data_IF_899745700064
#
_entry.id   IF_899745700064
#
_cell.length_a   1.000
_cell.length_b   1.000
_cell.length_c   1.000
_cell.angle_alpha   90.00
_cell.angle_beta   90.00
_cell.angle_gamma   90.00
#
_symmetry.space_group_name_H-M   'P 1'
#
loop_
_entity.id
_entity.type
_entity.pdbx_description
1 polymer ?
#
# COMPACT_ATOMS: atom_id res chain seq x y z
N UNK A 1 -19.18 -16.07 -31.92
CA UNK A 1 -19.57 -15.06 -31.24
C UNK A 1 -18.48 -14.20 -30.80
N UNK A 2 -18.07 -12.90 -31.58
CA UNK A 2 -16.89 -12.37 -31.21
C UNK A 2 -17.15 -11.78 -29.89
N UNK A 3 -15.81 -11.93 -28.76
CA UNK A 3 -16.04 -11.13 -27.59
C UNK A 3 -14.78 -10.79 -27.10
N UNK A 4 -14.44 -9.98 -27.52
CA UNK A 4 -13.65 -8.47 -26.42
C UNK A 4 -14.35 -8.28 -25.58
N UNK A 5 -14.79 -7.05 -24.53
CA UNK A 5 -15.23 -6.35 -24.41
C UNK A 5 -15.93 -6.42 -25.10
N UNK A 6 -17.36 -6.32 -25.49
CA UNK A 6 -18.40 -5.87 -26.53
C UNK A 6 -17.86 -4.26 -26.88
N UNK A 7 -17.18 -4.06 -28.26
CA UNK A 7 -16.38 -3.12 -28.66
C UNK A 7 -17.06 -1.39 -27.47
N UNK A 8 -18.11 -1.58 -27.06
CA UNK A 8 -18.67 -0.55 -26.40
C UNK A 8 -18.90 -0.90 -24.65
N UNK A 9 -18.66 -2.04 -24.26
CA UNK A 9 -18.75 -2.08 -22.89
C UNK A 9 -18.06 -0.93 -22.01
N UNK A 10 -18.47 -0.56 -21.05
CA UNK A 10 -17.58 0.97 -19.90
C UNK A 10 -17.23 0.15 -18.89
N UNK A 11 -15.76 0.45 -18.57
CA UNK A 11 -15.01 0.51 -17.41
C UNK A 11 -15.12 1.51 -16.39
N UNK A 12 -15.93 0.91 -15.15
CA UNK A 12 -16.36 2.27 -14.07
C UNK A 12 -15.76 2.21 -12.91
N UNK A 13 -15.07 3.09 -12.21
CA UNK A 13 -14.12 2.79 -10.82
C UNK A 13 -15.04 3.82 -10.40
N UNK A 14 -15.82 3.18 -9.15
CA UNK A 14 -16.21 4.05 -8.53
C UNK A 14 -15.54 3.98 -7.01
N UNK A 15 -15.31 5.06 -6.42
CA UNK A 15 -14.33 5.67 -5.50
C UNK A 15 -12.51 5.25 -5.58
N UNK A 16 -12.39 6.21 -7.07
CA UNK A 16 -11.25 5.99 -7.42
C UNK A 16 -10.06 6.48 -6.99
N UNK A 17 -10.09 7.31 -6.27
CA UNK A 17 -8.94 7.69 -5.38
C UNK A 17 -7.84 8.56 -5.70
N UNK A 18 -6.71 7.95 -5.46
CA UNK A 18 -5.61 8.65 -6.58
C UNK A 18 -5.39 7.55 -7.54
N UNK A 19 -6.12 7.20 -8.38
CA UNK A 19 -5.86 6.18 -9.40
C UNK A 19 -5.47 5.06 -9.41
N UNK A 20 -4.89 4.05 -8.32
CA UNK A 20 -4.39 2.74 -8.25
C UNK A 20 -5.13 1.57 -8.87
N UNK A 21 -6.62 2.01 -8.38
CA UNK A 21 -7.41 0.72 -9.29
C UNK A 21 -7.07 1.37 -10.62
N UNK A 22 -7.55 2.46 -11.25
CA UNK A 22 -7.65 2.94 -12.37
C UNK A 22 -6.22 2.23 -13.33
N UNK A 23 -5.29 2.61 -12.68
CA UNK A 23 -3.54 2.62 -13.05
C UNK A 23 -3.80 1.24 -13.67
N UNK A 24 -4.19 0.12 -13.20
CA UNK A 24 -3.96 -1.45 -13.12
C UNK A 24 -5.15 -1.91 -13.50
N UNK A 25 -6.51 -0.90 -14.08
CA UNK A 25 -6.86 -2.04 -14.80
C UNK A 25 -6.94 -1.17 -16.16
N UNK A 26 -6.18 -0.30 -16.76
CA UNK A 26 -5.52 0.35 -17.95
C UNK A 26 -4.61 -0.23 -18.26
N UNK A 27 -3.48 -1.18 -17.50
CA UNK A 27 -1.89 -1.86 -17.74
C UNK A 27 -3.07 -2.86 -18.25
N UNK A 28 -3.96 -3.75 -17.84
CA UNK A 28 -4.73 -5.01 -17.83
C UNK A 28 -5.64 -5.09 -18.86
N UNK A 29 -6.21 -3.94 -19.84
CA UNK A 29 -7.28 -3.86 -20.63
C UNK A 29 -6.51 -2.90 -22.28
N UNK A 30 -5.52 -2.38 -21.78
CA UNK A 30 -4.73 -1.48 -22.80
C UNK A 30 -5.40 -0.46 -23.25
N UNK A 31 -6.37 0.16 -22.46
CA UNK A 31 -7.61 1.14 -23.10
C UNK A 31 -7.70 1.88 -21.42
N UNK A 32 -8.02 3.59 -21.78
CA UNK A 32 -8.50 4.62 -20.46
C UNK A 32 -9.90 3.40 -19.64
N UNK A 33 -10.14 3.73 -18.39
CA UNK A 33 -11.17 3.39 -17.53
C UNK A 33 -11.88 4.68 -18.24
N UNK A 34 -13.54 4.27 -18.19
CA UNK A 34 -14.00 5.25 -19.36
C UNK A 34 -14.77 6.61 -17.83
N UNK A 35 -15.07 5.63 -16.81
CA UNK A 35 -15.87 6.43 -16.03
C UNK A 35 -15.16 6.46 -14.36
N UNK A 36 -14.92 7.81 -14.00
CA UNK A 36 -14.04 7.36 -12.67
C UNK A 36 -14.65 8.36 -11.74
N UNK A 37 -15.38 8.21 -10.42
CA UNK A 37 -16.36 8.96 -9.39
C UNK A 37 -15.33 9.08 -8.22
N UNK A 38 -15.38 10.06 -7.76
CA UNK A 38 -15.37 10.59 -6.29
C UNK A 38 -15.44 11.59 -5.74
N UNK A 39 -15.92 11.95 -4.26
CA UNK A 39 -16.13 13.32 -3.33
C UNK A 39 -15.03 13.95 -3.71
N UNK A 40 -13.70 13.56 -3.45
CA UNK A 40 -12.34 14.55 -3.29
C UNK A 40 -12.56 15.33 -4.55
N UNK A 41 -12.13 16.48 -4.81
CA UNK A 41 -12.07 16.80 -6.05
C UNK A 41 -10.51 16.99 -5.82
N UNK A 42 -9.24 16.93 -5.02
CA UNK A 42 -7.98 16.75 -4.62
C UNK A 42 -7.96 15.55 -5.58
N UNK A 43 -8.42 14.19 -5.48
CA UNK A 43 -8.12 12.87 -5.89
C UNK A 43 -8.41 13.15 -6.76
N UNK A 44 -9.64 13.63 -7.54
CA UNK A 44 -9.52 13.65 -9.27
C UNK A 44 -8.96 14.40 -9.73
N UNK A 45 -8.11 15.53 -8.81
CA UNK A 45 -7.12 16.07 -9.84
C UNK A 45 -5.90 15.35 -9.92
N UNK A 46 -5.12 14.56 -8.80
CA UNK A 46 -4.18 14.19 -9.08
C UNK A 46 -4.84 12.47 -9.80
N UNK A 47 -6.01 12.13 -9.61
CA UNK A 47 -6.58 11.25 -11.18
C UNK A 47 -6.37 11.47 -12.38
N UNK A 48 -7.02 12.65 -12.77
CA UNK A 48 -7.07 13.34 -14.26
C UNK A 48 -5.90 13.60 -14.61
N UNK A 49 -4.76 13.98 -13.54
CA UNK A 49 -3.55 14.03 -14.86
C UNK A 49 -2.98 13.00 -15.16
N UNK A 50 -3.19 11.90 -14.78
CA UNK A 50 -2.56 10.48 -14.75
C UNK A 50 -3.44 9.63 -15.84
N UNK A 51 -5.17 9.70 -15.30
CA UNK A 51 -6.08 9.25 -16.38
C UNK A 51 -6.72 10.43 -17.43
N UNK A 52 -6.51 11.31 -18.40
CA UNK A 52 -6.18 12.13 -18.56
C UNK A 52 -8.16 12.22 -20.09
N UNK A 53 -7.98 10.62 -20.22
CA UNK A 53 -9.05 10.52 -20.77
C UNK A 53 -10.46 9.82 -20.44
N UNK A 54 -10.10 9.71 -19.22
CA UNK A 54 -11.32 9.15 -18.03
C UNK A 54 -12.27 10.60 -17.77
N UNK A 55 -13.37 10.09 -18.19
CA UNK A 55 -14.68 11.19 -17.57
C UNK A 55 -14.67 10.63 -15.77
N UNK A 56 -14.48 12.04 -15.44
CA UNK A 56 -14.70 12.02 -14.16
C UNK A 56 -15.70 12.56 -13.55
N UNK A 57 -16.36 12.44 -12.45
CA UNK A 57 -17.24 12.72 -11.69
C UNK A 57 -17.17 13.59 -10.06
N UNK A 58 -17.07 14.06 -9.80
CA UNK A 58 -16.51 14.61 -8.46
C UNK A 58 -18.12 14.97 -7.74
N UNK A 59 -18.63 14.08 -7.05
CA UNK A 59 -19.84 13.41 -6.57
C UNK A 59 -19.60 12.42 -5.35
N UNK A 60 -20.48 12.84 -4.43
CA UNK A 60 -21.18 11.48 -3.38
C UNK A 60 -21.67 10.19 -4.62
N UNK A 61 -21.25 9.42 -4.55
CA UNK A 61 -21.25 8.08 -5.35
C UNK A 61 -22.84 7.76 -5.31
N UNK A 62 -23.64 7.98 -4.59
CA UNK A 62 -25.35 8.16 -3.92
C UNK A 62 -26.01 9.20 -4.59
N UNK A 63 -24.92 10.14 -5.36
CA UNK A 63 -25.89 11.44 -5.98
C UNK A 63 -25.76 10.99 -7.81
N UNK A 64 -24.60 10.60 -7.57
CA UNK A 64 -24.70 9.85 -8.97
C UNK A 64 -25.68 8.54 -10.01
N UNK A 65 -26.41 9.03 -11.15
CA UNK A 65 -27.03 7.94 -11.71
C UNK A 65 -26.53 6.85 -12.21
N UNK A 66 -26.06 5.63 -12.03
CA UNK A 66 -25.29 4.53 -13.04
C UNK A 66 -26.01 4.79 -14.60
N UNK A 67 -27.10 4.80 -14.62
CA UNK A 67 -27.76 5.47 -16.50
C UNK A 67 -27.35 6.13 -16.91
N UNK A 68 -27.32 7.52 -16.08
CA UNK A 68 -27.30 9.39 -16.78
C UNK A 68 -25.18 8.75 -16.94
N UNK A 69 -24.65 8.14 -15.36
CA UNK A 69 -22.86 8.24 -15.59
C UNK A 69 -22.93 7.50 -17.24
N UNK A 70 -23.02 6.27 -17.50
CA UNK A 70 -22.80 5.72 -18.37
C UNK A 70 -23.68 5.95 -19.86
N UNK A 71 -24.83 6.76 -19.80
CA UNK A 71 -25.42 7.20 -21.22
C UNK A 71 -26.15 5.81 -21.40
N UNK A 72 -26.40 5.16 -20.34
CA UNK A 72 -27.06 3.48 -20.72
C UNK A 72 -26.57 2.61 -21.57
N UNK A 73 -25.11 2.98 -21.56
CA UNK A 73 -24.04 1.71 -22.74
C UNK A 73 -24.18 0.78 -21.39
N UNK A 74 -23.78 -0.54 -22.30
CA UNK A 74 -23.93 -1.76 -21.60
C UNK A 74 -22.24 -1.45 -20.96
N UNK A 75 -22.40 -2.24 -19.59
CA UNK A 75 -21.05 -1.90 -18.90
C UNK A 75 -20.10 -3.02 -18.38
N UNK A 76 -18.98 -3.33 -18.83
CA UNK A 76 -18.10 -4.59 -18.73
C UNK A 76 -17.76 -4.98 -17.41
N UNK A 77 -17.34 -3.60 -16.91
CA UNK A 77 -16.62 -3.84 -15.02
C UNK A 77 -17.09 -2.67 -14.37
N UNK A 78 -17.83 -3.03 -13.03
CA UNK A 78 -17.60 -1.84 -11.95
C UNK A 78 -17.10 -2.43 -10.98
N UNK A 79 -16.00 -1.71 -10.96
CA UNK A 79 -15.15 -1.67 -9.83
C UNK A 79 -15.44 -0.32 -8.50
N UNK A 80 -15.35 -0.85 -7.44
CA UNK A 80 -15.78 -0.25 -6.30
C UNK A 80 -14.63 -0.55 -4.72
N UNK A 81 -14.26 0.64 -4.28
CA UNK A 81 -12.81 0.69 -3.55
C UNK A 81 -14.02 1.33 -2.03
N UNK A 82 -14.64 1.59 -1.65
CA UNK A 82 -15.48 1.66 -0.81
C UNK A 82 -14.94 1.89 0.46
N UNK A 83 -14.97 3.51 1.39
CA UNK A 83 -14.02 3.79 2.40
C UNK A 83 -14.23 2.64 3.57
N UNK A 84 -13.28 1.88 4.04
CA UNK A 84 -12.56 0.76 4.87
C UNK A 84 -12.38 1.55 6.28
N UNK A 85 -12.46 2.73 6.81
CA UNK A 85 -11.75 3.22 7.94
C UNK A 85 -12.90 2.73 8.84
N UNK A 86 -14.08 2.79 8.98
CA UNK A 86 -15.18 1.97 9.70
C UNK A 86 -15.02 0.18 9.75
N UNK A 87 -14.44 -0.36 9.11
CA UNK A 87 -14.30 -1.63 9.49
C UNK A 87 -12.48 -1.71 9.66
N UNK A 88 -11.88 -0.99 9.69
CA UNK A 88 -10.46 -1.01 9.79
C UNK A 88 -10.10 -0.99 11.14
N UNK A 89 -9.46 -2.35 11.51
CA UNK A 89 -8.67 -2.57 13.19
C UNK A 89 -7.72 -0.97 13.21
N UNK A 90 -7.38 -0.61 12.06
CA UNK A 90 -6.80 0.93 12.59
C UNK A 90 -7.09 2.00 13.35
N UNK A 91 -8.33 1.89 13.48
CA UNK A 91 -8.97 2.71 13.69
C UNK A 91 -9.53 3.15 15.43
N UNK A 92 -9.40 1.78 15.98
CA UNK A 92 -9.47 1.52 17.33
C UNK A 92 -11.18 1.34 17.80
N UNK A 93 -11.16 1.40 18.94
CA UNK A 93 -12.40 1.87 19.76
C UNK A 93 -13.59 2.88 19.21
N UNK A 94 -12.58 4.18 18.37
CA UNK A 94 -14.12 5.08 18.17
C UNK A 94 -15.38 4.52 17.58
N UNK A 95 -16.74 4.88 17.73
CA UNK A 95 -17.49 4.79 17.75
C UNK A 95 -17.67 4.99 15.91
N UNK A 96 -18.60 4.19 15.22
CA UNK A 96 -18.71 4.30 13.28
C UNK A 96 -20.18 4.37 12.86
N UNK A 97 -19.92 5.28 12.44
CA UNK A 97 -21.35 6.30 11.13
C UNK A 97 -20.82 5.04 9.93
N UNK A 98 -23.11 5.20 10.00
CA UNK A 98 -23.31 4.03 9.09
C UNK A 98 -23.86 4.53 7.81
N UNK A 99 -24.06 5.50 8.10
CA UNK A 99 -23.46 5.83 6.26
C UNK A 99 -22.23 5.55 5.47
N UNK A 100 -20.89 5.65 5.97
CA UNK A 100 -19.81 5.14 5.81
C UNK A 100 -20.08 3.74 5.20
N UNK A 101 -20.30 3.38 6.27
CA UNK A 101 -20.55 2.02 6.31
C UNK A 101 -21.40 0.91 5.08
N UNK A 102 -22.02 2.31 4.70
CA UNK A 102 -23.42 1.40 3.80
C UNK A 102 -22.99 1.78 2.28
N UNK A 103 -22.05 2.32 2.45
CA UNK A 103 -21.03 2.40 0.65
C UNK A 103 -20.86 1.50 -0.48
N UNK A 104 -20.90 -0.17 0.50
CA UNK A 104 -20.68 -1.05 0.05
C UNK A 104 -22.09 -1.52 -0.75
N UNK A 105 -23.32 -1.05 -0.45
CA UNK A 105 -24.69 -0.94 -1.05
C UNK A 105 -24.57 -0.38 -2.21
N UNK A 106 -23.75 0.49 -2.89
CA UNK A 106 -23.78 1.02 -4.02
C UNK A 106 -23.49 -0.07 -5.33
N UNK A 107 -22.79 -1.12 -5.11
CA UNK A 107 -22.50 -2.16 -5.78
C UNK A 107 -24.02 -2.54 -6.14
N UNK A 108 -25.02 -2.62 -5.45
CA UNK A 108 -26.42 -3.14 -5.65
C UNK A 108 -27.08 -2.11 -6.57
N UNK A 109 -26.64 -0.84 -6.57
CA UNK A 109 -27.43 -0.18 -7.58
C UNK A 109 -27.10 -0.12 -8.93
N UNK A 110 -25.89 -0.06 -8.81
CA UNK A 110 -25.06 -0.65 -10.59
C UNK A 110 -25.26 -1.84 -10.56
N UNK A 111 -25.81 -2.79 -9.75
CA UNK A 111 -26.19 -3.94 -10.47
C UNK A 111 -27.42 -4.22 -10.80
N UNK A 112 -28.28 -3.09 -9.78
CA UNK A 112 -29.79 -2.91 -10.70
C UNK A 112 -30.03 -2.42 -11.71
N UNK A 113 -29.02 -1.21 -12.02
CA UNK A 113 -29.48 -0.17 -12.96
C UNK A 113 -29.22 -1.10 -14.68
N UNK A 114 -27.47 -0.74 -14.37
CA UNK A 114 -26.91 -1.19 -15.44
C UNK A 114 -26.33 -2.53 -15.58
N UNK A 115 -26.88 -3.06 -14.58
CA UNK A 115 -26.33 -4.84 -14.68
C UNK A 115 -24.70 -5.30 -15.08
N UNK A 116 -24.23 -4.72 -14.39
CA UNK A 116 -22.88 -4.99 -15.08
C UNK A 116 -22.43 -6.37 -15.15
N UNK A 117 -21.28 -6.64 -16.34
CA UNK A 117 -21.03 -8.25 -16.81
C UNK A 117 -20.09 -8.38 -15.29
N UNK A 118 -19.65 -7.84 -14.97
CA UNK A 118 -18.67 -7.95 -13.42
C UNK A 118 -18.59 -6.90 -12.71
N UNK A 119 -18.95 -7.27 -10.97
CA UNK A 119 -18.80 -6.33 -10.28
C UNK A 119 -17.20 -7.08 -9.71
N UNK A 120 -16.25 -5.64 -9.24
CA UNK A 120 -15.15 -6.43 -8.65
C UNK A 120 -15.03 -5.17 -7.36
N UNK A 121 -15.15 -5.48 -6.20
CA UNK A 121 -15.30 -4.81 -4.77
C UNK A 121 -13.62 -5.02 -4.00
N UNK A 122 -12.98 -4.11 -3.60
CA UNK A 122 -12.10 -3.87 -2.64
C UNK A 122 -12.59 -3.67 -1.53
N UNK A 123 -12.20 -4.05 -0.12
CA UNK A 123 -12.11 -3.79 1.54
C UNK A 123 -10.87 -4.21 2.03
N UNK A 124 -10.87 -4.26 3.13
CA UNK A 124 -10.38 -4.74 4.29
C UNK A 124 -10.69 -6.11 4.57
N UNK A 125 -9.82 -6.87 5.38
CA UNK A 125 -9.90 -8.43 5.91
C UNK A 125 -11.86 -8.19 6.59
N UNK A 126 -11.72 -7.43 7.46
CA UNK A 126 -13.08 -6.63 8.55
C UNK A 126 -14.21 -6.69 8.07
N UNK A 127 -14.13 -6.27 6.18
CA UNK A 127 -15.23 -6.61 5.74
C UNK A 127 -16.47 -7.44 6.09
N UNK A 128 -15.95 -8.36 6.30
CA UNK A 128 -16.67 -9.54 6.10
C UNK A 128 -17.45 -9.72 7.80
N UNK A 129 -17.23 -9.12 9.04
CA UNK A 129 -17.83 -8.73 9.82
C UNK A 129 -18.71 -7.72 9.81
N UNK A 130 -19.15 -7.00 8.75
CA UNK A 130 -20.09 -5.94 8.38
C UNK A 130 -21.29 -6.55 8.95
N UNK A 131 -21.90 -5.79 10.07
CA UNK A 131 -23.05 -6.04 10.74
C UNK A 131 -23.73 -5.20 11.53
N UNK A 132 -24.83 -5.10 12.33
CA UNK A 132 -25.36 -4.00 12.54
C UNK A 132 -24.77 -3.78 13.90
N UNK A 133 -25.07 -2.31 14.64
CA UNK A 133 -24.55 -1.30 15.38
C UNK A 133 -25.96 -1.40 16.47
N UNK A 134 -24.95 -1.51 17.73
CA UNK A 134 -25.63 -1.49 19.15
C UNK A 134 -25.58 -0.36 19.61
N UNK A 135 -26.49 0.06 20.34
CA UNK A 135 -26.82 1.39 21.07
C UNK A 135 -26.19 2.55 21.44
N UNK A 136 -24.39 2.01 21.47
CA UNK A 136 -23.32 2.60 21.54
C UNK A 136 -22.76 3.19 20.35
N UNK A 137 -23.62 2.93 18.64
CA UNK A 137 -22.63 3.44 17.99
C UNK A 137 -21.33 2.02 17.84
N UNK A 138 -21.36 0.87 18.49
CA UNK A 138 -20.37 0.08 18.33
C UNK A 138 -20.64 -1.10 17.71
N UNK A 139 -20.17 -2.09 16.63
CA UNK A 139 -20.15 -3.13 16.34
C UNK A 139 -21.57 -4.04 17.18
N UNK A 140 -22.08 -5.00 16.85
CA UNK A 140 -22.75 -5.92 17.48
C UNK A 140 -21.95 -7.16 17.47
N UNK A 141 -21.35 -7.57 18.74
CA UNK A 141 -20.73 -8.81 18.42
C UNK A 141 -21.60 -10.07 17.66
N UNK A 142 -22.80 -9.74 18.56
CA UNK A 142 -23.96 -11.38 18.31
C UNK A 142 -24.57 -11.20 16.59
N UNK A 143 -24.32 -9.98 16.08
CA UNK A 143 -25.13 -9.73 14.60
C UNK A 143 -23.60 -9.52 13.85
N UNK A 144 -22.49 -9.80 13.88
CA UNK A 144 -21.06 -9.66 13.48
C UNK A 144 -21.24 -10.66 11.91
N UNK A 145 -21.50 -9.75 10.88
CA UNK A 145 -21.56 -10.59 9.43
C UNK A 145 -22.70 -10.83 8.97
N UNK A 146 -23.80 -10.11 9.67
CA UNK A 146 -24.88 -10.20 9.49
C UNK A 146 -25.17 -9.45 7.85
N UNK A 147 -24.75 -8.31 7.85
CA UNK A 147 -24.96 -7.01 6.81
C UNK A 147 -23.98 -7.92 5.64
N UNK A 148 -22.95 -8.15 5.99
CA UNK A 148 -22.03 -8.57 4.75
C UNK A 148 -22.88 -9.92 4.07
N UNK A 149 -23.19 -11.13 5.24
CA UNK A 149 -24.08 -12.10 4.06
C UNK A 149 -25.57 -11.37 3.46
N UNK A 150 -26.48 -10.43 3.80
CA UNK A 150 -27.34 -9.68 3.16
C UNK A 150 -26.92 -9.13 2.08
N UNK A 151 -25.62 -8.42 1.70
CA UNK A 151 -25.31 -7.66 0.73
C UNK A 151 -24.56 -9.26 -0.59
N UNK A 152 -23.94 -10.20 0.20
CA UNK A 152 -23.68 -11.02 -0.46
C UNK A 152 -24.86 -11.65 -1.70
N UNK A 153 -25.89 -12.38 -0.82
CA UNK A 153 -27.20 -12.47 -1.14
C UNK A 153 -28.26 -11.31 -1.99
N UNK A 154 -28.10 -10.06 -1.62
CA UNK A 154 -28.70 -9.17 -2.83
C UNK A 154 -28.10 -9.51 -3.85
N UNK A 155 -26.96 -9.89 -4.18
CA UNK A 155 -25.73 -9.85 -5.20
C UNK A 155 -26.32 -11.03 -5.92
N UNK A 156 -26.45 -12.10 -5.12
CA UNK A 156 -27.07 -13.57 -5.79
C UNK A 156 -28.26 -13.78 -6.45
N UNK A 157 -29.34 -12.41 -5.64
CA UNK A 157 -30.85 -12.32 -6.07
C UNK A 157 -30.64 -11.39 -7.28
N UNK A 158 -29.83 -10.84 -7.94
CA UNK A 158 -30.14 -9.74 -8.76
C UNK A 158 -29.21 -10.91 -10.35
N UNK A 159 -28.78 -11.79 -10.02
CA UNK A 159 -28.17 -13.00 -11.30
C UNK A 159 -26.87 -13.02 -10.92
N UNK A 160 -26.09 -12.85 -10.26
CA UNK A 160 -24.74 -12.82 -10.04
C UNK A 160 -24.13 -14.19 -9.70
N UNK A 161 -23.16 -14.97 -9.90
CA UNK A 161 -22.67 -15.56 -9.43
C UNK A 161 -21.39 -14.70 -7.99
N UNK A 162 -21.37 -14.92 -7.18
CA UNK A 162 -20.93 -14.53 -6.09
C UNK A 162 -19.30 -14.96 -5.12
N UNK A 163 -17.91 -14.70 -5.47
CA UNK A 163 -16.93 -15.42 -4.72
C UNK A 163 -16.25 -14.29 -4.03
N UNK A 164 -15.21 -14.49 -3.03
CA UNK A 164 -14.59 -13.43 -2.31
C UNK A 164 -13.31 -14.28 -1.07
N UNK A 165 -12.12 -13.51 -1.83
CA UNK A 165 -10.65 -14.13 -1.37
C UNK A 165 -10.05 -12.84 -0.24
N UNK A 166 -8.91 -13.27 0.29
CA UNK A 166 -7.97 -12.71 1.00
C UNK A 166 -7.00 -12.43 0.18
N UNK A 167 -6.29 -11.17 -0.53
CA UNK A 167 -5.20 -11.26 -1.70
C UNK A 167 -4.20 -10.48 -0.82
N UNK A 168 -2.30 -10.73 -0.62
CA UNK A 168 -1.54 -9.94 -0.57
C UNK A 168 -0.97 -9.51 -1.69
N UNK A 169 -0.73 -8.25 -1.51
CA UNK A 169 -0.49 -7.42 -2.97
C UNK A 169 1.21 -7.88 -3.10
N UNK A 170 1.68 -8.27 -1.95
CA UNK A 170 4.01 -8.95 -2.32
C UNK A 170 3.38 -10.06 -3.25
N UNK A 171 2.50 -10.93 -3.26
CA UNK A 171 2.22 -12.08 -4.21
C UNK A 171 1.91 -12.22 -5.12
N UNK A 172 2.00 -10.68 -6.16
CA UNK A 172 1.71 -10.37 -6.99
C UNK A 172 2.42 -9.11 -7.59
N UNK A 173 3.30 -8.95 -7.34
CA UNK A 173 4.74 -7.69 -7.64
C UNK A 173 4.54 -6.66 -6.32
N UNK A 174 3.99 -6.11 -5.86
CA UNK A 174 4.01 -5.08 -5.04
C UNK A 174 4.67 -5.22 -4.23
N UNK A 175 5.92 -4.08 -3.57
CA UNK A 175 6.98 -4.31 -2.70
C UNK A 175 6.22 -3.54 -1.32
N UNK A 176 4.98 -4.08 -1.31
CA UNK A 176 4.04 -3.69 -0.14
C UNK A 176 3.40 -5.73 0.26
N UNK A 177 3.34 -6.07 1.73
CA UNK A 177 2.89 -7.22 2.26
C UNK A 177 0.50 -7.39 2.00
N UNK A 178 0.74 -5.58 2.01
CA UNK A 178 -1.05 -5.26 1.82
C UNK A 178 -2.04 -6.42 1.54
N UNK A 179 -2.18 -6.97 2.50
CA UNK A 179 -3.25 -7.90 2.57
C UNK A 179 -5.26 -7.32 2.13
N UNK A 180 -5.36 -8.06 1.59
CA UNK A 180 -7.02 -6.78 1.37
C UNK A 180 -8.04 -7.92 1.05
N UNK A 181 -9.25 -7.51 0.81
CA UNK A 181 -10.55 -8.64 0.62
C UNK A 181 -10.84 -8.46 -0.60
N UNK A 182 -11.20 -9.14 -1.39
CA UNK A 182 -11.79 -8.68 -2.78
C UNK A 182 -13.34 -9.53 -3.11
N UNK A 183 -14.05 -9.02 -3.67
CA UNK A 183 -15.01 -9.61 -3.93
C UNK A 183 -15.40 -9.81 -5.36
N UNK A 184 -15.72 -10.86 -6.10
CA UNK A 184 -16.07 -10.74 -7.19
C UNK A 184 -17.64 -11.42 -7.74
N UNK A 185 -18.41 -10.24 -8.23
CA UNK A 185 -19.25 -10.56 -9.05
C UNK A 185 -19.99 -10.97 -10.22
N UNK A 186 -19.95 -12.18 -10.80
CA UNK A 186 -20.22 -12.07 -12.01
C UNK A 186 -21.60 -12.64 -12.93
N UNK A 187 -21.89 -12.04 -13.98
CA UNK A 187 -23.49 -12.75 -14.19
C UNK A 187 -23.54 -13.47 -15.76
N UNK A 188 -22.04 -13.68 -16.74
CA UNK A 188 -22.16 -13.91 -18.36
C UNK A 188 -22.50 -15.79 -18.00
N UNK A 189 -22.04 -16.07 -16.99
CA UNK A 189 -22.37 -17.32 -17.48
C UNK A 189 -20.62 -17.84 -17.28
N UNK A 190 -19.56 -17.48 -16.95
CA UNK A 190 -18.39 -17.34 -17.30
C UNK A 190 -18.20 -17.88 -15.58
N UNK A 191 -17.14 -18.71 -15.31
CA UNK A 191 -16.85 -19.12 -13.86
C UNK A 191 -15.34 -17.51 -13.34
N UNK A 192 -15.73 -17.14 -11.97
CA UNK A 192 -14.66 -16.73 -11.35
C UNK A 192 -13.62 -16.89 -11.32
N UNK A 193 -12.23 -16.80 -12.15
CA UNK A 193 -11.24 -16.81 -12.13
C UNK A 193 -10.23 -16.24 -10.97
N UNK A 194 -9.29 -16.54 -10.18
CA UNK A 194 -8.62 -15.61 -8.76
C UNK A 194 -7.22 -16.13 -9.57
N UNK A 195 -6.39 -14.54 -9.51
CA UNK A 195 -4.79 -14.76 -9.98
C UNK A 195 -4.11 -15.80 -9.20
N UNK A 196 -3.46 -16.37 -10.15
CA UNK A 196 -1.96 -17.00 -9.70
C UNK A 196 -1.27 -15.86 -9.26
N UNK A 197 -0.62 -16.50 -8.21
CA UNK A 197 0.38 -15.57 -7.52
C UNK A 197 1.87 -15.61 -8.25
N UNK A 198 2.73 -14.54 -8.62
CA UNK A 198 3.65 -14.78 -9.43
C UNK A 198 5.26 -14.41 -8.58
N UNK A 199 4.78 -13.76 -7.48
CA UNK A 199 5.87 -13.97 -6.50
C UNK A 199 5.90 -14.89 -5.12
N UNK A 200 6.68 -14.90 -4.35
CA UNK A 200 6.52 -15.69 -3.11
C UNK A 200 7.77 -15.47 -2.09
N UNK A 201 7.91 -16.09 -0.84
CA UNK A 201 8.68 -15.62 0.16
C UNK A 201 9.67 -16.45 -0.80
N UNK A 202 11.16 -15.25 -0.94
CA UNK A 202 12.47 -15.75 -1.05
C UNK A 202 13.07 -17.29 -0.34
N UNK A 203 12.28 -17.87 0.80
CA UNK A 203 13.09 -18.50 1.57
C UNK A 203 12.01 -20.02 1.25
N UNK A 204 10.76 -19.49 0.19
CA UNK A 204 10.02 -20.61 0.02
C UNK A 204 10.78 -21.79 -1.24
N UNK A 205 10.36 -22.91 -1.22
CA UNK A 205 10.31 -23.87 -2.22
C UNK A 205 10.19 -23.63 -3.93
N UNK A 206 9.10 -22.84 -3.70
CA UNK A 206 8.48 -22.53 -5.38
C UNK A 206 9.62 -21.61 -5.98
N UNK A 207 10.13 -20.20 -4.57
CA UNK A 207 11.29 -19.35 -5.25
C UNK A 207 12.49 -20.17 -5.63
N UNK A 208 13.05 -20.91 -4.69
CA UNK A 208 14.11 -21.59 -4.84
C UNK A 208 13.84 -22.55 -5.84
N UNK A 209 12.77 -22.90 -6.42
CA UNK A 209 12.80 -23.81 -7.63
C UNK A 209 12.23 -22.73 -9.09
N UNK A 210 12.55 -21.62 -8.77
CA UNK A 210 12.13 -20.96 -9.97
C UNK A 210 10.91 -20.61 -10.32
N UNK A 211 9.91 -21.58 -9.82
CA UNK A 211 8.25 -21.24 -10.21
C UNK A 211 8.08 -19.70 -9.61
N UNK A 212 8.23 -19.59 -8.36
CA UNK A 212 7.63 -17.60 -8.39
C UNK A 212 8.95 -16.65 -8.20
N UNK A 213 8.88 -15.56 -8.65
CA UNK A 213 9.59 -14.41 -8.32
C UNK A 213 9.90 -14.23 -6.85
N UNK A 214 11.04 -14.22 -6.33
CA UNK A 214 11.21 -13.69 -4.89
C UNK A 214 10.42 -12.32 -4.58
N UNK A 215 10.01 -12.28 -3.64
CA UNK A 215 9.18 -10.77 -3.34
C UNK A 215 9.79 -9.75 -3.55
N UNK A 216 9.39 -8.48 -3.84
CA UNK A 216 10.02 -7.48 -4.00
C UNK A 216 9.56 -6.85 -2.70
N UNK A 217 11.05 -6.31 -1.71
CA UNK A 217 11.79 -5.23 -0.78
C UNK A 217 11.04 -4.31 -0.66
N UNK A 218 11.18 -3.67 1.30
CA UNK A 218 10.91 -2.76 1.25
C UNK A 218 12.31 -1.66 0.58
N UNK A 219 13.51 -2.12 0.76
CA UNK A 219 15.12 -1.49 0.14
C UNK A 219 14.69 -1.26 -1.12
N UNK A 220 14.11 -1.16 -2.24
CA UNK A 220 14.25 -1.02 -3.52
C UNK A 220 13.14 -0.02 -3.64
N UNK A 221 12.43 0.29 -2.76
CA UNK A 221 11.65 1.50 -2.59
C UNK A 221 12.50 2.88 -2.20
N UNK A 222 13.34 2.63 -1.54
CA UNK A 222 14.15 3.30 -0.98
C UNK A 222 15.07 4.69 -1.73
N UNK A 223 14.83 5.91 -1.63
CA UNK A 223 15.16 6.50 -2.55
C UNK A 223 17.02 7.14 -1.65
N UNK A 224 17.85 6.13 -2.33
CA UNK A 224 19.03 6.41 -0.77
C UNK A 224 19.71 7.48 -1.57
N UNK A 225 19.64 8.32 -2.20
CA UNK A 225 20.19 9.75 -2.52
C UNK A 225 19.29 10.85 -1.67
N UNK A 226 18.49 10.04 -0.55
CA UNK A 226 17.85 11.53 -0.06
C UNK A 226 18.75 11.25 1.51
N UNK A 227 19.48 12.07 2.31
CA UNK A 227 19.84 12.67 3.06
C UNK A 227 18.95 11.80 4.20
N UNK A 228 19.57 11.07 5.00
CA UNK A 228 18.91 10.01 6.44
C UNK A 228 19.80 11.36 7.72
N UNK A 229 19.22 12.35 8.35
CA UNK A 229 20.07 13.38 8.88
C UNK A 229 20.17 12.88 10.35
N UNK A 230 21.61 13.03 11.12
CA UNK A 230 21.68 12.53 12.41
C UNK A 230 20.73 12.84 13.40
N UNK A 231 20.36 12.21 14.06
CA UNK A 231 19.22 12.74 15.43
C UNK A 231 20.23 13.35 16.52
N UNK A 232 21.35 12.95 16.34
CA UNK A 232 22.42 13.80 17.55
C UNK A 232 22.22 15.48 17.11
N UNK A 233 22.15 15.73 15.86
CA UNK A 233 22.43 16.95 15.57
C UNK A 233 21.15 18.03 14.91
N UNK A 234 19.98 17.44 15.68
CA UNK A 234 18.89 17.69 15.45
C UNK A 234 18.69 18.95 16.57
N UNK A 235 18.17 20.37 15.46
CA UNK A 235 17.48 21.31 16.10
C UNK A 235 16.20 21.31 16.55
N UNK A 236 15.66 20.56 16.81
CA UNK A 236 14.93 19.87 17.77
C UNK A 236 14.95 18.11 18.53
N UNK A 237 15.19 17.92 19.47
CA UNK A 237 14.84 16.10 20.14
C UNK A 237 14.36 15.71 19.89
N UNK A 238 13.93 14.59 19.35
CA UNK A 238 12.83 13.41 19.21
C UNK A 238 12.15 13.03 20.67
N UNK A 239 10.90 12.79 20.60
CA UNK A 239 10.28 12.45 21.47
C UNK A 239 11.07 11.03 21.82
N UNK A 240 11.11 10.96 23.56
CA UNK A 240 11.71 9.69 24.24
C UNK A 240 10.89 8.47 23.55
N UNK A 241 9.37 8.34 23.31
CA UNK A 241 8.83 7.28 22.96
C UNK A 241 9.55 7.12 21.29
N UNK A 242 9.97 7.98 20.69
CA UNK A 242 10.77 7.37 19.57
C UNK A 242 11.97 7.39 19.25
N UNK A 243 12.80 7.83 20.46
CA UNK A 243 14.36 7.20 20.48
C UNK A 243 14.14 5.69 20.99
N UNK A 244 12.95 5.67 21.91
CA UNK A 244 13.00 4.02 22.50
C UNK A 244 13.11 3.18 21.47
N UNK A 245 11.98 3.42 20.24
CA UNK A 245 12.12 2.36 19.08
C UNK A 245 12.87 2.51 18.01
N UNK A 246 13.88 3.53 18.33
CA UNK A 246 14.70 3.66 17.11
C UNK A 246 15.70 2.42 18.27
N UNK A 247 16.33 2.47 19.22
CA UNK A 247 16.68 2.38 20.09
C UNK A 247 16.92 0.26 19.97
N UNK A 248 15.10 0.16 20.52
CA UNK A 248 14.74 -1.49 19.91
C UNK A 248 15.07 -1.88 18.55
N UNK A 249 14.88 -1.05 17.33
CA UNK A 249 15.10 -1.46 16.25
C UNK A 249 16.72 -1.16 15.78
N UNK A 250 17.48 -0.60 16.59
CA UNK A 250 19.11 -1.19 16.24
C UNK A 250 19.13 -1.90 17.06
N UNK A 251 18.63 -2.43 18.37
CA UNK A 251 19.15 -3.66 18.54
C UNK A 251 18.77 -5.09 17.94
N UNK A 252 17.22 -4.99 17.30
CA UNK A 252 17.31 -6.19 17.06
C UNK A 252 17.50 -6.19 15.31
N UNK A 253 18.00 -5.49 14.87
CA UNK A 253 18.39 -5.21 13.30
C UNK A 253 20.00 -5.20 13.30
N UNK A 254 20.36 -4.10 13.78
CA UNK A 254 21.81 -4.01 13.81
C UNK A 254 22.96 -4.76 15.05
N UNK A 255 21.99 -4.74 15.68
CA UNK A 255 23.11 -5.67 16.97
C UNK A 255 23.09 -7.24 16.88
N UNK A 256 21.30 -8.16 16.95
CA UNK A 256 21.35 -9.00 16.82
C UNK A 256 21.10 -10.21 15.77
N UNK A 257 21.03 -8.81 14.82
CA UNK A 257 20.95 -9.62 13.53
C UNK A 257 22.30 -10.22 12.64
N UNK A 258 22.64 -11.57 12.02
CA UNK A 258 23.16 -12.48 11.21
C UNK A 258 23.45 -11.44 10.16
N UNK A 259 24.33 -10.32 9.80
CA UNK A 259 24.96 -9.31 9.50
C UNK A 259 24.85 -9.74 7.47
N UNK A 260 24.89 -9.26 6.45
CA UNK A 260 25.08 -9.24 5.14
C UNK A 260 25.85 -7.56 5.45
N UNK A 261 26.21 -6.92 4.90
CA UNK A 261 26.91 -5.50 5.30
C UNK A 261 26.50 -4.57 3.99
N UNK A 262 25.71 -4.27 3.83
CA UNK A 262 25.55 -3.02 2.56
C UNK A 262 27.04 -2.19 3.19
N UNK A 263 28.18 -2.03 1.60
CA UNK A 263 29.56 -1.61 1.69
C UNK A 263 28.97 -0.60 1.06
N UNK A 264 28.87 1.41 1.63
CA UNK A 264 28.95 2.45 1.62
C UNK A 264 30.37 2.76 0.87
N UNK A 265 30.34 3.27 -0.53
CA UNK A 265 31.49 3.59 -1.75
C UNK A 265 32.30 4.46 -0.76
N UNK A 266 32.62 4.84 0.32
CA UNK A 266 33.81 6.08 0.61
C UNK A 266 33.75 5.84 2.36
N UNK A 267 35.53 5.60 2.94
CA UNK A 267 35.84 5.67 4.04
C UNK A 267 35.22 4.25 5.10
N UNK A 268 35.36 2.83 4.62
CA UNK A 268 35.74 1.51 5.96
C UNK A 268 34.64 1.56 6.37
N UNK A 269 33.42 2.51 6.44
CA UNK A 269 32.19 2.51 7.69
C UNK A 269 31.02 1.76 6.85
N UNK A 270 30.67 1.17 7.63
CA UNK A 270 29.24 0.22 7.26
C UNK A 270 28.25 0.50 7.69
N UNK A 271 26.97 0.83 6.91
CA UNK A 271 26.26 1.42 7.28
C UNK A 271 24.72 0.30 7.44
N UNK A 272 24.21 -0.15 8.53
CA UNK A 272 22.99 -0.57 8.82
C UNK A 272 21.54 0.04 8.48
N UNK A 273 20.95 -0.01 7.74
CA UNK A 273 19.54 0.58 7.36
C UNK A 273 18.70 -0.51 7.92
N UNK A 274 17.20 0.22 8.70
CA UNK A 274 15.78 -0.93 8.47
C UNK A 274 14.62 0.70 8.57
N UNK A 275 13.67 -0.34 9.02
CA UNK A 275 12.44 0.68 8.93
C UNK A 275 12.01 0.40 10.17
N UNK A 276 11.78 1.67 10.72
CA UNK A 276 11.19 2.14 12.03
C UNK A 276 9.26 2.00 11.82
N UNK A 277 8.36 1.63 12.68
CA UNK A 277 6.98 1.70 12.17
C UNK A 277 7.09 2.70 13.60
N UNK A 278 6.43 4.31 13.50
CA UNK A 278 5.89 4.69 14.20
C UNK A 278 3.93 5.05 14.71
N UNK A 279 3.76 3.90 15.14
CA UNK A 279 2.92 3.28 15.21
C UNK A 279 2.41 2.45 16.54
N UNK A 280 1.88 2.43 17.71
CA UNK A 280 2.03 1.06 18.82
C UNK A 280 3.26 0.80 19.53
N UNK A 281 3.10 -0.57 19.62
CA UNK A 281 4.53 -1.04 20.54
C UNK A 281 5.34 -2.05 18.68
N UNK A 282 5.07 -1.61 17.69
CA UNK A 282 5.55 -1.95 16.90
C UNK A 282 7.64 -1.45 16.92
N UNK A 283 8.06 -2.52 16.47
CA UNK A 283 9.82 -2.30 16.76
C UNK A 283 10.32 -1.80 15.13
N UNK A 284 9.73 -2.29 14.41
CA UNK A 284 10.22 -1.91 12.79
C UNK A 284 9.92 -3.15 11.80
N UNK A 285 10.98 -3.19 10.08
CA UNK A 285 10.83 -4.49 10.03
C UNK A 285 12.39 -4.13 9.04
N UNK A 286 13.05 -5.23 8.84
CA UNK A 286 13.76 -5.57 7.86
C UNK A 286 13.46 -4.81 6.28
N UNK A 287 14.65 -4.27 5.98
CA UNK A 287 14.44 -4.01 4.12
C UNK A 287 14.40 -4.67 3.39
N UNK A 288 14.55 -6.08 3.56
CA UNK A 288 14.80 -7.26 2.62
C UNK A 288 13.42 -7.63 2.39
N UNK A 289 12.18 -7.65 3.49
CA UNK A 289 11.22 -8.02 3.77
C UNK A 289 10.09 -6.94 2.84
N UNK A 290 9.21 -7.51 2.24
CA UNK A 290 8.12 -6.27 1.49
C UNK A 290 7.46 -4.86 2.77
N UNK A 291 6.93 -3.76 2.26
CA UNK A 291 6.81 -2.70 3.00
C UNK A 291 5.22 -3.24 3.64
N UNK A 292 4.80 -2.92 4.89
CA UNK A 292 4.00 -3.25 5.81
C UNK A 292 3.17 -2.03 5.47
N UNK A 293 1.98 -2.72 5.56
CA UNK A 293 0.34 -1.51 4.59
C UNK A 293 0.79 -0.46 5.11
N UNK A 294 0.58 0.46 4.06
CA UNK A 294 0.89 2.27 3.93
C UNK A 294 -0.79 2.42 4.56
N UNK A 295 -0.65 3.54 5.43
CA UNK A 295 -2.22 4.06 6.64
C UNK A 295 -2.32 5.44 5.25
N UNK A 296 -3.17 6.14 5.58
CA UNK A 296 -3.26 7.28 5.26
C UNK A 296 -2.36 8.73 5.81
N UNK A 297 -1.96 8.14 6.68
CA UNK A 297 -0.87 8.84 7.53
C UNK A 297 0.52 8.07 7.60
N UNK A 298 1.49 8.74 7.44
CA UNK A 298 2.87 8.16 7.19
C UNK A 298 3.64 7.62 8.37
N UNK A 299 3.84 6.77 9.14
CA UNK A 299 4.42 6.00 10.09
C UNK A 299 5.86 5.09 9.82
N UNK A 300 6.00 5.14 8.27
CA UNK A 300 7.81 4.44 7.95
C UNK A 300 8.64 5.60 8.52
N UNK A 301 9.91 5.17 8.83
CA UNK A 301 10.86 6.10 9.15
C UNK A 301 11.93 5.24 8.64
N UNK A 302 13.26 5.92 7.93
CA UNK A 302 14.28 4.52 7.73
C UNK A 302 15.33 5.37 9.17
N UNK A 303 15.47 4.55 9.60
CA UNK A 303 16.86 4.28 10.79
C UNK A 303 18.31 3.89 9.83
N UNK A 304 19.36 4.66 10.19
CA UNK A 304 20.32 4.40 9.44
C UNK A 304 21.47 4.40 10.71
N UNK A 305 22.29 3.48 10.67
CA UNK A 305 23.35 3.24 11.48
C UNK A 305 24.40 3.41 10.87
N UNK A 306 25.67 4.49 11.19
CA UNK A 306 26.76 4.34 10.78
C UNK A 306 27.72 4.07 11.88
N UNK A 307 28.73 2.57 11.08
CA UNK A 307 29.75 1.74 11.74
C UNK A 307 30.91 1.93 11.62
N UNK A 308 31.44 2.00 12.51
CA UNK A 308 33.37 2.00 12.38
C UNK A 308 34.08 0.89 12.67
N UNK A 309 35.21 0.75 12.17
CA UNK A 309 35.50 -1.07 12.68
C UNK A 309 36.50 0.09 13.73
N UNK A 310 36.09 -0.53 15.45
CA UNK A 310 36.76 -0.55 15.94
C UNK A 310 38.66 -1.75 16.20
N UNK A 311 38.75 -0.82 15.98
CA UNK A 311 40.84 -1.39 16.33
C UNK A 311 41.15 -0.98 17.61
N UNK A 312 40.82 -2.13 18.27
CA UNK A 312 41.27 -1.92 19.78
C UNK A 312 42.74 -1.71 20.09
N UNK A 313 43.46 -1.55 18.85
CA UNK A 313 45.08 -1.43 19.29
C UNK A 313 45.25 0.09 19.78
N UNK A 314 45.36 0.71 20.45
CA UNK A 314 45.91 1.62 21.08
C UNK A 314 46.60 0.63 22.04
N UNK A 315 48.00 0.04 21.34
CA UNK A 315 49.28 -0.40 21.95
C UNK A 315 50.13 0.74 22.23
N UNK A 316 49.86 1.57 23.10
CA UNK A 316 50.09 2.40 24.18
C UNK A 316 49.59 2.02 25.86
N UNK A 317 50.39 1.05 26.65
CA UNK A 317 49.63 1.06 28.01
C UNK A 317 50.22 2.18 28.63
N UNK A 318 49.81 3.17 29.45
CA UNK A 318 50.64 4.41 30.28
C UNK A 318 51.62 3.89 30.86
N UNK A 319 52.67 4.47 30.99
CA UNK A 319 54.07 3.99 32.11
C UNK A 319 53.21 4.66 33.05
N UNK A 320 53.92 4.28 34.19
CA UNK A 320 53.78 4.09 35.56
C UNK A 320 53.93 6.09 35.98
N UNK A 321 54.81 6.54 35.24
CA UNK A 321 55.36 7.92 35.20
C UNK A 321 54.77 8.91 34.53
N UNK A 322 53.28 8.29 33.90
CA UNK A 322 52.85 9.84 33.42
C UNK A 322 51.82 9.75 34.22
N UNK A 323 50.88 11.04 34.26
CA UNK A 323 49.47 11.34 34.72
C UNK A 323 48.69 10.42 33.30
N UNK A 324 47.01 9.94 34.00
CA UNK A 324 46.44 9.38 32.92
C UNK A 324 46.23 10.89 32.23
N UNK A 325 46.08 10.42 31.19
CA UNK A 325 45.35 11.21 29.66
C UNK A 325 43.94 11.00 30.22
N UNK A 326 43.29 12.60 29.84
CA UNK A 326 42.00 12.70 29.81
C UNK A 326 41.09 11.97 29.31
N UNK A 327 39.77 10.91 30.00
CA UNK A 327 39.07 10.72 29.51
C UNK A 327 38.16 11.38 28.91
N UNK A 328 37.68 10.90 27.45
CA UNK A 328 36.92 12.53 26.80
C UNK A 328 35.30 11.93 27.84
N UNK A 329 35.13 12.75 28.31
CA UNK A 329 33.59 12.63 28.75
C UNK A 329 32.22 13.20 27.54
N UNK A 330 32.59 12.45 26.07
CA UNK A 330 31.50 12.27 25.49
C UNK A 330 31.35 11.03 25.55
N UNK A 331 29.89 10.17 25.99
CA UNK A 331 29.40 8.86 25.68
C UNK A 331 29.76 8.39 24.23
N UNK A 332 30.33 7.64 24.10
CA UNK A 332 30.84 6.49 23.17
C UNK A 332 28.85 5.74 23.19
N UNK A 333 28.54 5.60 22.05
CA UNK A 333 27.45 5.07 22.08
C UNK A 333 27.80 3.34 21.25
N UNK A 334 27.71 2.12 22.10
CA UNK A 334 27.59 1.16 21.93
C UNK A 334 28.26 0.48 20.74
N UNK A 335 29.22 -0.46 21.84
CA UNK A 335 30.18 -1.32 20.59
C UNK A 335 29.52 -2.49 20.31
N UNK A 336 29.38 -3.31 19.00
CA UNK A 336 28.60 -4.22 18.83
C UNK A 336 29.49 -5.28 17.75
N UNK A 337 29.88 -6.53 18.17
CA UNK A 337 30.04 -7.43 17.09
C UNK A 337 29.72 -8.19 15.86
N UNK A 338 30.56 -7.63 14.96
CA UNK A 338 30.01 -8.78 13.70
C UNK A 338 31.40 -9.03 12.69
N UNK A 339 30.74 -10.47 12.79
CA UNK A 339 31.76 -11.40 12.38
C UNK A 339 33.42 -11.44 13.00
N UNK A 340 33.26 -11.35 14.35
CA UNK A 340 34.13 -11.47 15.43
C UNK A 340 34.99 -10.22 15.19
N UNK A 341 34.58 -8.69 14.27
CA UNK A 341 35.23 -7.64 14.61
C UNK A 341 34.76 -6.94 15.05
N UNK A 342 35.26 -5.84 16.27
CA UNK A 342 34.24 -4.67 17.24
C UNK A 342 34.11 -3.51 15.85
N UNK A 343 32.67 -3.32 16.25
CA UNK A 343 32.28 -1.88 15.23
C UNK A 343 31.97 -0.95 16.63
N UNK A 344 31.48 0.33 16.07
CA UNK A 344 31.65 1.38 17.23
C UNK A 344 30.29 2.14 16.06
N UNK A 345 28.66 2.59 16.56
CA UNK A 345 28.22 3.21 16.16
C UNK A 345 28.60 4.43 16.26
N UNK A 346 28.79 5.61 15.19
CA UNK A 346 29.52 6.73 15.15
C UNK A 346 28.12 8.08 15.02
N UNK A 347 27.25 7.30 14.53
CA UNK A 347 25.89 8.07 14.44
C UNK A 347 24.57 7.37 13.55
N UNK A 348 23.37 7.95 14.35
CA UNK A 348 22.21 7.75 13.81
C UNK A 348 21.65 8.31 12.73
N UNK A 349 21.05 8.04 11.81
CA UNK A 349 20.16 8.58 10.76
C UNK A 349 18.27 8.53 10.96
N UNK A 350 18.09 9.46 11.16
CA UNK A 350 16.59 9.06 11.25
C UNK A 350 15.92 10.50 10.37
N UNK A 351 14.79 9.42 8.79
CA UNK A 351 14.29 10.10 8.32
C UNK A 351 12.52 9.26 7.95
N UNK A 352 11.59 10.32 8.07
CA UNK A 352 10.38 9.54 7.29
C UNK A 352 10.44 9.27 6.15
N UNK A 353 9.68 8.21 5.82
CA UNK A 353 10.06 8.06 4.16
C UNK A 353 9.19 8.97 3.44
N UNK A 354 9.39 9.54 2.22
CA UNK A 354 9.47 10.50 1.31
C UNK A 354 8.10 9.91 0.69
N UNK A 355 6.70 10.76 -0.29
CA UNK A 355 5.85 10.48 -0.81
C UNK A 355 6.10 9.35 -2.14
N UNK A 356 7.15 9.61 -3.18
CA UNK A 356 7.96 8.92 -4.02
C UNK A 356 7.95 7.35 -3.25
N UNK A 357 8.91 7.45 -2.34
CA UNK A 357 9.05 5.71 -1.63
C UNK A 357 7.96 5.12 -1.53
N UNK A 358 6.60 6.00 -0.77
CA UNK A 358 5.67 5.08 -0.58
C UNK A 358 4.86 5.33 -1.71
N UNK A 359 4.65 6.04 -3.20
CA UNK A 359 4.03 5.65 -4.01
C UNK A 359 4.86 4.26 -4.87
N UNK A 360 6.16 4.23 -4.99
CA UNK A 360 7.02 3.07 -5.38
C UNK A 360 6.49 1.55 -4.77
N UNK A 361 6.59 1.67 -3.20
CA UNK A 361 5.72 0.88 -2.20
C UNK A 361 5.08 0.38 -2.46
N UNK A 362 3.54 0.87 -3.34
CA UNK A 362 2.31 0.49 -3.20
C UNK A 362 2.10 0.11 -4.90
N UNK A 363 3.35 0.27 -5.18
CA UNK A 363 3.21 -0.11 -7.18
C UNK A 363 2.81 0.74 -8.21
N UNK A 364 3.45 2.25 -7.97
CA UNK A 364 2.62 2.97 -9.03
C UNK A 364 3.86 3.06 -9.60
N UNK A 365 3.47 3.24 -10.61
CA UNK A 365 4.79 3.47 -12.11
C UNK A 365 5.48 4.77 -11.97
N UNK A 366 7.04 5.04 -12.13
CA UNK A 366 7.81 6.15 -12.36
C UNK A 366 7.23 7.25 -12.88
N UNK A 367 6.05 7.12 -14.17
CA UNK A 367 5.51 8.38 -14.56
C UNK A 367 4.39 8.59 -13.86
N UNK A 368 3.95 7.91 -12.71
CA UNK A 368 2.59 8.46 -12.04
C UNK A 368 3.08 9.90 -11.41
N UNK A 369 2.49 10.93 -12.10
CA UNK A 369 2.72 12.09 -11.07
C UNK A 369 1.46 12.18 -10.12
N UNK A 370 2.07 12.31 -8.68
CA UNK A 370 1.30 12.63 -7.86
C UNK A 370 1.71 13.70 -7.06
N UNK A 371 2.73 14.58 -7.45
CA UNK A 371 2.66 16.35 -6.39
C UNK A 371 1.58 17.33 -7.05
N UNK A 372 0.91 16.75 -8.11
CA UNK A 372 0.08 17.88 -8.80
C UNK A 372 -0.76 17.12 -9.25
N UNK A 373 -1.87 17.54 -9.50
CA UNK A 373 -3.69 17.62 -10.48
C UNK A 373 -3.64 18.70 -11.37
N UNK A 374 -4.69 17.95 -11.75
CA UNK A 374 -5.52 19.52 -13.17
C UNK A 374 -7.03 18.89 -12.49
N UNK A 375 -7.70 20.41 -11.91
CA UNK A 375 -8.94 20.31 -11.11
C UNK A 375 -9.67 20.77 -12.37
N UNK A 376 -10.81 20.50 -12.07
CA UNK A 376 -11.98 20.49 -13.26
C UNK A 376 -12.15 21.71 -13.79
N UNK A 377 -12.11 22.69 -13.96
CA UNK A 377 -11.70 23.95 -14.52
C UNK A 377 -10.65 23.47 -15.47
N UNK A 378 -9.26 22.95 -15.15
CA UNK A 378 -8.08 22.66 -16.33
C UNK A 378 -6.77 23.35 -15.56
N UNK A 379 -7.04 24.12 -14.18
CA UNK A 379 -5.81 24.47 -13.83
C UNK A 379 -5.08 23.50 -13.16
N UNK A 380 -3.67 23.66 -12.99
CA UNK A 380 -2.96 23.09 -12.14
C UNK A 380 -2.87 22.81 -10.55
N UNK A 381 -2.91 21.96 -9.55
CA UNK A 381 -3.46 22.24 -8.55
C UNK A 381 -1.72 21.49 -7.73
N UNK A 382 -1.41 21.95 -6.91
CA UNK A 382 -0.10 21.57 -6.45
C UNK A 382 -0.69 20.24 -4.75
N UNK A 383 0.12 19.70 -4.73
CA UNK A 383 -0.67 18.75 -3.81
C UNK A 383 0.44 18.47 -2.03
N UNK A 384 0.01 18.81 -0.77
CA UNK A 384 1.27 18.66 -0.05
C UNK A 384 1.22 18.07 0.39
N UNK A 385 2.72 17.25 0.98
CA UNK A 385 3.10 15.32 1.38
C UNK A 385 2.11 15.29 2.00
N UNK A 386 0.86 16.03 2.85
CA UNK A 386 -0.28 14.88 3.63
C UNK A 386 -1.06 14.51 2.86
N UNK A 387 -1.13 15.21 1.30
CA UNK A 387 -2.54 15.10 0.52
C UNK A 387 -1.74 13.70 -0.41
N UNK A 388 -0.68 13.76 -0.71
CA UNK A 388 -0.07 12.63 -1.56
C UNK A 388 0.11 11.12 -0.49
N UNK A 389 0.17 11.08 0.30
CA UNK A 389 0.12 10.48 1.71
C UNK A 389 -1.17 9.64 1.70
N UNK A 390 -1.91 10.57 1.76
CA UNK A 390 -3.37 10.13 2.35
C UNK A 390 -4.04 9.42 1.14
N UNK A 391 -2.94 10.03 -0.16
CA UNK A 391 -4.16 9.31 -1.71
C UNK A 391 -3.29 7.87 -1.83
N UNK A 392 -2.17 7.64 -1.92
CA UNK A 392 -1.25 6.67 -1.83
C UNK A 392 -1.82 5.50 -0.89
N UNK A 393 -2.06 5.71 0.66
CA UNK A 393 -2.48 4.86 1.69
C UNK A 393 -3.88 4.20 1.20
N UNK A 394 -4.80 5.40 0.68
CA UNK A 394 -6.34 5.02 0.41
C UNK A 394 -5.98 4.14 -0.54
N UNK A 395 -4.89 4.14 -2.07
CA UNK A 395 -5.11 3.32 -3.17
C UNK A 395 -5.07 1.88 -2.96
N UNK A 396 -5.55 1.59 -4.15
CA UNK A 396 -5.14 -0.29 -4.50
C UNK A 396 -3.98 -0.51 -4.85
N UNK A 397 -3.30 -1.26 -5.00
CA UNK A 397 -1.88 -1.65 -6.15
C UNK A 397 -2.57 -1.77 -7.04
N UNK A 398 -1.81 -0.97 -8.30
CA UNK A 398 -2.36 -1.65 -9.30
C UNK A 398 -1.75 -2.71 -9.96
N UNK A 399 -0.84 -3.73 -9.23
CA UNK A 399 -0.99 -5.10 -9.69
C UNK A 399 -1.44 -6.11 -9.22
N UNK A 400 -2.15 -5.74 -8.52
CA UNK A 400 -3.84 -6.40 -7.47
C UNK A 400 -4.84 -6.23 -8.28
N UNK A 401 -5.36 -5.00 -8.59
CA UNK A 401 -6.32 -4.99 -9.68
C UNK A 401 -5.97 -5.19 -11.03
N UNK A 402 -4.38 -5.13 -11.37
CA UNK A 402 -4.73 -5.57 -12.97
C UNK A 402 -4.47 -7.19 -12.80
N UNK A 403 -3.94 -8.12 -12.30
CA UNK A 403 -3.90 -9.36 -11.94
C UNK A 403 -5.43 -9.69 -11.68
N UNK A 404 -6.58 -8.89 -11.04
CA UNK A 404 -7.83 -9.80 -11.27
C UNK A 404 -8.27 -9.79 -12.16
N UNK A 405 -8.37 -8.65 -12.55
CA UNK A 405 -9.28 -8.44 -14.36
C UNK A 405 -8.28 -9.18 -15.21
N UNK A 406 -6.89 -9.46 -15.50
CA UNK A 406 -6.33 -10.08 -16.45
C UNK A 406 -7.49 -11.85 -16.14
N UNK A 407 -7.16 -12.48 -14.95
CA UNK A 407 -7.40 -13.51 -14.98
C UNK A 407 -9.01 -13.59 -15.17
N UNK A 408 -9.89 -12.64 -15.06
CA UNK A 408 -11.20 -12.93 -14.89
C UNK A 408 -11.88 -12.46 -16.48
N UNK A 409 -10.90 -11.70 -17.32
CA UNK A 409 -11.29 -10.59 -18.44
C UNK A 409 -10.12 -11.61 -19.76
N UNK A 410 -8.92 -13.06 -19.30
CA UNK A 410 -8.35 -13.18 -20.43
C UNK A 410 -9.02 -13.61 -21.40
N UNK A 411 -9.84 -14.06 -21.29
CA UNK A 411 -11.22 -14.90 -22.70
C UNK A 411 -11.22 -14.16 -23.75
N UNK A 412 -11.16 -12.47 -23.28
CA UNK A 412 -11.49 -11.73 -24.43
C UNK A 412 -10.15 -11.52 -25.31
N UNK A 413 -8.73 -12.00 -25.08
CA UNK A 413 -7.40 -11.81 -25.68
C UNK A 413 -7.59 -12.75 -27.04
N UNK A 414 -8.63 -13.80 -26.75
CA UNK A 414 -9.14 -15.18 -28.55
C UNK A 414 -10.21 -13.30 -29.56
N UNK A 415 -10.54 -12.52 -28.92
CA UNK A 415 -11.16 -11.96 -29.66
C UNK A 415 -10.76 -10.63 -30.66
N UNK A 416 -9.07 -10.14 -29.58
CA UNK A 416 -8.25 -9.20 -30.03
C UNK A 416 -7.96 -9.09 -31.37
N UNK A 417 -7.22 -10.76 -31.45
CA UNK A 417 -6.43 -11.07 -33.24
C UNK A 417 -7.64 -11.07 -33.96
N UNK A 418 -8.54 -10.97 -33.82
CA UNK A 418 -9.92 -11.41 -35.16
C UNK A 418 -10.82 -9.82 -35.64
N UNK A 419 -9.89 -8.76 -35.54
CA UNK A 419 -10.21 -7.32 -35.68
C UNK A 419 -9.12 -6.72 -36.53
#
# INVERSE_FOLDING_TARGET
>A
MNFSLLPNELIIDNFAGGGGTSTGLEQAFKRPVDVAINHDPKALAMHRINHPDTKHYCESVWDIDPIEATGNQPVGLVWLSPDCKHFSKAKGSKPVEKEIRGLAWVALRWAAKTRPRVIMLENVEEFKTWGDLGEDGKPCPKKKGRTFKSFVNALKRQGYVVDYRELRACDYGSPTIRNRFFLIARRDGLPIVWPKKTHGDPESIQVQKGLLKPWRTAGECINWSIDCPSIFNRKRPLKPRTLSRIWKGIERFVVNAPIHPITTNDHGALAISHLSKMKKNCIGQKLSEPLHAMTTVNHFAEVRAFLTAYYGNEKDGNSLAEPLRTIPTKDRFGLITIQQQQYQIIDIGFRMLQPVELFKAQGFPESYVFEKGIDEHGNEIRLTKTEQTRMVGNSVCPQLSRALVEANFKHENTYRGAA
#
